data_IF_377826433152
#
_entry.id   IF_377826433152
#
_cell.length_a   1.000
_cell.length_b   1.000
_cell.length_c   1.000
_cell.angle_alpha   90.00
_cell.angle_beta   90.00
_cell.angle_gamma   90.00
#
_symmetry.space_group_name_H-M   'P 1'
#
loop_
_entity.id
_entity.type
_entity.pdbx_description
1 polymer ?
#
# COMPACT_ATOMS: atom_id res chain seq x y z
N UNK A 1 23.57 -24.60 -29.59
CA UNK A 1 22.30 -24.27 -29.36
C UNK A 1 21.99 -22.98 -30.02
N UNK A 2 21.25 -23.17 -31.09
CA UNK A 2 20.87 -21.43 -31.82
C UNK A 2 20.55 -20.22 -30.65
N UNK A 3 21.46 -19.51 -30.85
CA UNK A 3 21.30 -18.04 -30.17
C UNK A 3 20.32 -17.48 -30.50
N UNK A 4 19.13 -17.82 -31.81
CA UNK A 4 18.82 -16.85 -32.72
C UNK A 4 17.76 -17.60 -33.15
N UNK A 5 16.14 -17.25 -32.70
CA UNK A 5 15.28 -18.18 -33.24
C UNK A 5 14.04 -17.37 -34.72
N UNK A 6 13.42 -18.31 -35.11
CA UNK A 6 12.39 -17.25 -36.67
C UNK A 6 11.47 -16.52 -35.68
N UNK A 7 11.23 -15.65 -36.26
CA UNK A 7 9.66 -15.04 -36.49
C UNK A 7 8.49 -16.05 -35.72
N UNK A 8 8.18 -16.88 -36.80
CA UNK A 8 7.27 -17.92 -36.45
C UNK A 8 7.43 -18.91 -34.78
N UNK A 9 9.14 -19.34 -34.42
CA UNK A 9 8.93 -19.88 -33.07
C UNK A 9 9.22 -19.14 -32.26
N UNK A 10 9.30 -17.86 -32.40
CA UNK A 10 9.32 -16.89 -31.19
C UNK A 10 8.41 -16.07 -30.82
N UNK A 11 7.15 -16.15 -31.98
CA UNK A 11 5.53 -16.10 -31.47
C UNK A 11 4.80 -17.47 -31.02
N UNK A 12 5.31 -18.18 -31.30
CA UNK A 12 4.55 -19.67 -30.88
C UNK A 12 5.21 -19.51 -29.23
N UNK A 13 6.43 -19.80 -28.99
CA UNK A 13 6.78 -19.53 -27.78
C UNK A 13 6.15 -18.33 -26.17
N UNK A 14 6.23 -17.32 -27.25
CA UNK A 14 5.14 -16.34 -26.50
C UNK A 14 4.02 -16.76 -26.19
N UNK A 15 3.28 -17.18 -27.25
CA UNK A 15 1.65 -17.44 -27.36
C UNK A 15 1.23 -16.21 -28.23
N UNK A 16 1.79 -15.53 -29.16
CA UNK A 16 1.53 -14.11 -29.43
C UNK A 16 1.40 -14.08 -31.01
N UNK A 17 0.49 -13.18 -31.48
CA UNK A 17 0.20 -13.36 -33.17
C UNK A 17 2.00 -12.62 -33.62
N UNK A 18 2.64 -12.48 -34.97
CA UNK A 18 3.75 -12.17 -35.58
C UNK A 18 3.62 -10.90 -35.20
N UNK A 19 2.34 -9.77 -35.88
CA UNK A 19 2.15 -8.40 -35.34
C UNK A 19 2.73 -7.80 -34.25
N UNK A 20 2.40 -8.75 -33.06
CA UNK A 20 2.64 -8.19 -31.38
C UNK A 20 4.59 -8.22 -31.05
N UNK A 21 4.75 -9.23 -31.78
CA UNK A 21 6.56 -9.30 -31.98
C UNK A 21 6.99 -7.96 -32.49
N UNK A 22 6.82 -7.66 -33.49
CA UNK A 22 6.75 -6.40 -33.75
C UNK A 22 6.66 -5.30 -33.38
N UNK A 23 5.41 -5.16 -32.78
CA UNK A 23 5.01 -3.78 -31.32
C UNK A 23 6.16 -3.86 -30.29
N UNK A 24 6.73 -5.07 -29.81
CA UNK A 24 7.64 -5.70 -28.65
C UNK A 24 9.02 -4.79 -29.22
N UNK A 25 9.24 -5.35 -30.90
CA UNK A 25 10.49 -4.77 -31.34
C UNK A 25 10.36 -2.74 -31.21
N UNK A 26 9.43 -2.52 -31.72
CA UNK A 26 9.51 -0.70 -31.86
C UNK A 26 9.51 -0.04 -30.48
N UNK A 27 9.10 -0.97 -29.31
CA UNK A 27 9.04 -0.25 -28.28
C UNK A 27 9.82 -0.81 -27.39
N UNK A 28 11.17 -1.27 -27.98
CA UNK A 28 12.59 -1.63 -27.35
C UNK A 28 12.61 -2.75 -26.51
N UNK A 29 11.21 -3.42 -26.43
CA UNK A 29 11.09 -4.70 -25.57
C UNK A 29 12.18 -5.94 -25.87
N UNK A 30 12.34 -6.15 -27.37
CA UNK A 30 12.99 -7.08 -28.04
C UNK A 30 13.52 -6.45 -28.79
N UNK A 31 14.83 -6.95 -29.39
CA UNK A 31 15.81 -6.98 -30.68
C UNK A 31 15.47 -7.90 -31.38
N UNK A 32 15.44 -7.62 -33.15
CA UNK A 32 15.38 -8.42 -33.99
C UNK A 32 16.31 -8.27 -34.92
N UNK A 33 16.89 -9.09 -35.34
CA UNK A 33 18.03 -9.24 -36.68
C UNK A 33 17.90 -9.89 -38.00
N UNK A 34 17.84 -8.89 -39.34
CA UNK A 34 17.19 -9.41 -40.56
C UNK A 34 18.96 -10.04 -40.74
N UNK A 35 18.86 -11.49 -41.25
CA UNK A 35 20.24 -11.71 -41.83
C UNK A 35 19.81 -11.26 -43.70
N UNK A 36 21.18 -11.25 -44.11
CA UNK A 36 21.12 -10.93 -45.96
C UNK A 36 20.26 -11.78 -46.41
N UNK A 37 19.40 -11.84 -47.41
CA UNK A 37 18.95 -13.44 -48.29
C UNK A 37 17.67 -13.74 -47.32
N UNK A 38 17.30 -13.71 -45.89
CA UNK A 38 16.19 -13.69 -45.45
C UNK A 38 14.90 -13.56 -45.59
N UNK A 39 14.06 -13.88 -45.64
CA UNK A 39 12.68 -12.93 -45.67
C UNK A 39 12.16 -12.51 -44.34
N UNK A 40 12.05 -13.47 -42.95
CA UNK A 40 11.97 -13.65 -41.93
C UNK A 40 12.88 -12.75 -40.92
N UNK A 41 12.39 -12.04 -40.11
CA UNK A 41 13.29 -11.07 -38.79
C UNK A 41 14.19 -12.56 -37.71
N UNK A 42 14.68 -12.54 -37.35
CA UNK A 42 15.41 -13.39 -36.21
C UNK A 42 15.21 -12.97 -34.44
N UNK A 43 14.97 -13.33 -33.49
CA UNK A 43 14.90 -12.93 -32.18
C UNK A 43 16.07 -13.47 -31.45
N UNK A 44 16.81 -13.17 -30.56
CA UNK A 44 16.78 -13.63 -29.15
C UNK A 44 16.16 -14.46 -28.73
N UNK A 45 16.59 -15.79 -28.56
CA UNK A 45 15.87 -17.02 -27.88
C UNK A 45 16.06 -16.14 -26.29
N UNK A 46 16.89 -16.00 -25.83
CA UNK A 46 17.67 -16.00 -24.13
C UNK A 46 16.10 -14.58 -23.92
N UNK A 47 16.00 -13.88 -24.86
CA UNK A 47 14.93 -12.56 -24.17
C UNK A 47 13.93 -13.02 -24.74
N UNK A 48 13.29 -14.33 -25.77
CA UNK A 48 12.09 -14.48 -25.73
C UNK A 48 11.70 -15.51 -24.40
N UNK A 49 12.59 -16.17 -24.17
CA UNK A 49 12.59 -17.23 -22.82
C UNK A 49 12.11 -16.58 -21.98
N UNK A 50 12.61 -15.33 -21.53
CA UNK A 50 12.86 -14.08 -20.15
C UNK A 50 11.66 -13.81 -20.30
N UNK A 51 11.12 -13.25 -21.56
CA UNK A 51 9.93 -12.68 -22.00
C UNK A 51 8.34 -13.85 -21.64
N UNK A 52 8.80 -15.09 -22.06
CA UNK A 52 7.95 -16.00 -22.04
C UNK A 52 7.60 -16.82 -20.49
N UNK A 53 8.79 -16.13 -19.66
CA UNK A 53 8.52 -16.70 -18.55
C UNK A 53 8.37 -15.48 -17.68
N UNK A 54 8.52 -14.50 -17.60
CA UNK A 54 7.76 -13.29 -16.68
C UNK A 54 6.32 -13.09 -17.34
N UNK A 55 6.13 -13.55 -18.73
CA UNK A 55 4.27 -13.56 -19.20
C UNK A 55 3.61 -14.85 -17.78
N UNK A 56 4.48 -15.94 -18.32
CA UNK A 56 3.97 -17.15 -17.55
C UNK A 56 3.83 -16.92 -15.88
N UNK A 57 4.85 -16.32 -15.58
CA UNK A 57 4.80 -15.94 -13.91
C UNK A 57 3.41 -14.46 -13.74
N UNK A 58 3.55 -13.76 -14.75
CA UNK A 58 2.47 -12.83 -15.05
C UNK A 58 0.87 -13.52 -14.81
N UNK A 59 0.78 -14.55 -15.76
CA UNK A 59 -0.14 -14.89 -15.58
C UNK A 59 -0.41 -16.03 -14.10
N UNK A 60 0.28 -17.02 -14.18
CA UNK A 60 0.66 -17.80 -12.57
C UNK A 60 0.27 -16.89 -11.50
N UNK A 61 0.57 -15.54 -11.25
CA UNK A 61 0.04 -14.10 -10.60
C UNK A 61 -0.80 -14.28 -10.54
N UNK A 62 -1.39 -13.54 -11.97
CA UNK A 62 -3.69 -13.52 -12.08
C UNK A 62 -3.85 -14.58 -11.47
N UNK A 63 -3.85 -16.00 -12.09
CA UNK A 63 -4.30 -17.12 -11.74
C UNK A 63 -4.17 -17.09 -9.81
N UNK A 64 -3.36 -16.57 -9.42
CA UNK A 64 -3.22 -17.03 -8.21
C UNK A 64 -3.50 -16.31 -6.99
N UNK A 65 -4.31 -14.70 -7.56
CA UNK A 65 -4.92 -13.89 -6.82
C UNK A 65 -6.12 -14.54 -6.76
N UNK A 66 -6.37 -15.09 -5.63
CA UNK A 66 -8.09 -15.45 -4.82
C UNK A 66 -8.43 -14.19 -5.58
N UNK A 67 -9.34 -14.28 -6.41
CA UNK A 67 -10.56 -13.24 -6.59
C UNK A 67 -11.35 -13.54 -5.71
N UNK A 68 -11.82 -12.28 -4.95
CA UNK A 68 -12.41 -12.19 -3.98
C UNK A 68 -13.23 -11.64 -4.83
N UNK A 69 -14.66 -11.90 -4.92
CA UNK A 69 -16.07 -11.20 -5.07
C UNK A 69 -15.94 -9.52 -5.32
N UNK A 70 -15.82 -9.12 -6.29
CA UNK A 70 -15.99 -7.53 -6.29
C UNK A 70 -16.87 -7.11 -4.92
N UNK A 71 -16.41 -6.63 -3.89
CA UNK A 71 -17.04 -6.13 -2.69
C UNK A 71 -17.10 -4.40 -3.32
N UNK A 72 -18.41 -4.15 -2.98
CA UNK A 72 -18.82 -3.09 -3.23
C UNK A 72 -18.21 -2.04 -1.86
N UNK A 73 -18.31 -0.66 -1.93
CA UNK A 73 -17.74 0.08 -0.70
C UNK A 73 -18.03 1.07 -1.38
N UNK A 74 -18.70 2.37 -0.41
CA UNK A 74 -18.98 4.03 -0.35
C UNK A 74 -17.51 4.92 0.63
N UNK A 75 -16.67 3.51 1.23
CA UNK A 75 -15.33 4.62 1.74
C UNK A 75 -14.24 5.16 1.01
N UNK A 76 -14.08 4.24 -0.41
CA UNK A 76 -12.76 4.89 -0.85
C UNK A 76 -13.23 4.27 -2.37
N UNK A 77 -12.91 4.45 -3.31
CA UNK A 77 -12.72 4.13 -4.51
C UNK A 77 -11.40 4.72 -5.24
N UNK A 78 -10.65 3.78 -6.47
CA UNK A 78 -9.40 4.37 -6.70
C UNK A 78 -9.96 4.41 -8.70
N UNK A 79 -10.05 5.08 -9.15
CA UNK A 79 -10.16 5.48 -10.31
C UNK A 79 -9.52 6.29 -11.51
N UNK A 80 -8.95 5.54 -12.72
CA UNK A 80 -7.90 6.91 -13.52
C UNK A 80 -6.78 7.26 -13.12
N UNK A 81 -5.83 5.89 -12.08
CA UNK A 81 -5.35 6.59 -11.06
C UNK A 81 -5.07 7.38 -10.26
N UNK A 82 -6.62 7.87 -9.69
CA UNK A 82 -6.91 8.94 -8.75
C UNK A 82 -7.70 7.69 -7.61
N UNK A 83 -7.18 8.67 -6.03
CA UNK A 83 -8.20 7.96 -5.03
C UNK A 83 -9.16 8.48 -4.52
N UNK A 84 -10.19 8.58 -4.37
CA UNK A 84 -11.28 9.11 -3.45
C UNK A 84 -11.66 8.41 -2.54
N UNK A 85 -12.08 9.41 -1.34
CA UNK A 85 -12.32 9.20 -0.08
C UNK A 85 -14.01 9.79 0.36
N UNK A 86 -14.58 8.85 0.13
CA UNK A 86 -15.82 8.89 0.13
C UNK A 86 -16.65 9.59 -1.27
N UNK A 87 -15.95 9.51 -2.05
CA UNK A 87 -16.39 10.06 -3.28
C UNK A 87 -15.60 11.55 -3.48
N UNK A 88 -14.89 12.30 -2.77
CA UNK A 88 -14.35 13.11 -2.62
C UNK A 88 -12.43 12.66 -3.04
N UNK A 89 -12.12 13.71 -3.90
CA UNK A 89 -10.62 13.00 -4.44
C UNK A 89 -9.88 13.44 -3.12
N UNK A 90 -8.47 12.58 -2.99
CA UNK A 90 -8.10 12.97 -2.15
C UNK A 90 -7.02 13.97 -1.46
N UNK A 91 -6.74 14.45 -3.09
CA UNK A 91 -5.89 15.78 -3.59
C UNK A 91 -6.69 17.11 -2.81
N UNK A 92 -8.06 16.89 -2.56
CA UNK A 92 -9.07 17.86 -2.75
C UNK A 92 -9.26 17.76 -0.93
N UNK A 93 -8.88 16.43 -0.25
CA UNK A 93 -9.57 15.94 1.17
C UNK A 93 -7.89 16.70 1.55
N UNK A 94 -7.34 16.52 1.32
CA UNK A 94 -5.93 17.14 1.73
C UNK A 94 -5.04 18.44 1.89
N UNK A 95 -5.83 18.96 0.99
CA UNK A 95 -6.06 20.45 1.19
C UNK A 95 -7.36 21.32 1.53
N UNK A 96 -8.07 20.69 1.73
CA UNK A 96 -9.37 21.27 2.66
C UNK A 96 -9.48 20.44 4.23
N UNK A 97 -8.68 20.20 4.34
CA UNK A 97 -8.84 19.12 6.19
C UNK A 97 -7.61 18.60 6.51
N UNK A 98 -7.29 18.98 8.15
CA UNK A 98 -6.54 18.65 8.73
C UNK A 98 -7.09 16.85 8.73
N UNK A 99 -6.04 15.75 9.81
CA UNK A 99 -6.48 14.76 9.80
C UNK A 99 -7.48 13.92 10.52
N UNK A 100 -7.85 15.22 11.83
CA UNK A 100 -9.12 14.82 12.56
C UNK A 100 -10.02 15.32 11.72
N UNK A 101 -10.01 16.63 10.92
CA UNK A 101 -11.43 16.91 9.87
C UNK A 101 -11.53 15.72 9.12
N UNK A 102 -10.59 15.08 8.04
CA UNK A 102 -10.78 14.29 7.52
C UNK A 102 -10.87 12.58 7.73
N UNK A 103 -10.80 12.12 9.26
CA UNK A 103 -10.79 11.38 10.22
C UNK A 103 -12.52 11.57 10.14
N UNK A 104 -12.86 12.60 11.20
CA UNK A 104 -14.58 12.77 11.26
C UNK A 104 -15.09 12.75 9.66
N UNK A 105 -14.61 13.31 8.66
CA UNK A 105 -15.51 12.94 7.27
C UNK A 105 -15.10 11.26 6.84
N UNK A 106 -14.45 10.85 7.12
CA UNK A 106 -13.95 9.41 6.28
C UNK A 106 -15.51 8.05 7.37
N UNK A 107 -15.16 8.60 8.80
CA UNK A 107 -15.62 7.97 9.63
C UNK A 107 -17.25 8.13 9.65
N UNK A 108 -17.84 9.21 9.12
CA UNK A 108 -19.06 9.83 8.95
C UNK A 108 -19.78 10.28 10.67
N UNK A 109 -18.45 10.90 11.35
CA UNK A 109 -19.29 10.84 12.57
C UNK A 109 -18.69 12.44 12.93
N UNK A 110 -19.66 13.07 13.92
CA UNK A 110 -19.77 14.65 14.18
C UNK A 110 -18.20 14.24 15.09
N UNK A 111 -18.27 13.65 16.53
CA UNK A 111 -18.06 13.76 17.47
C UNK A 111 -17.33 12.36 18.05
N UNK A 112 -16.20 12.42 19.20
CA UNK A 112 -15.60 11.28 19.57
C UNK A 112 -16.51 10.58 20.63
N UNK A 113 -16.43 9.72 21.41
CA UNK A 113 -17.03 8.86 22.03
C UNK A 113 -15.63 8.72 23.13
N UNK A 114 -15.96 8.90 24.86
CA UNK A 114 -14.84 8.20 25.37
C UNK A 114 -14.38 6.83 25.17
N UNK A 115 -13.17 6.29 25.06
CA UNK A 115 -12.31 4.76 25.28
C UNK A 115 -11.98 4.74 26.66
N UNK A 116 -11.83 3.18 26.44
CA UNK A 116 -11.05 3.10 28.10
C UNK A 116 -9.70 3.84 28.37
N UNK A 117 -8.98 4.04 28.85
CA UNK A 117 -7.71 4.54 29.19
C UNK A 117 -6.54 3.57 29.65
N UNK A 118 -5.67 3.52 29.13
CA UNK A 118 -4.22 2.47 29.24
C UNK A 118 -2.93 2.71 29.64
N UNK A 119 -2.15 2.56 30.47
CA UNK A 119 -0.81 2.92 31.16
C UNK A 119 -0.21 3.02 29.98
N UNK A 120 0.56 3.89 29.94
CA UNK A 120 0.91 4.58 28.74
C UNK A 120 2.81 3.62 28.60
N UNK A 121 2.71 3.50 30.12
CA UNK A 121 4.09 2.71 30.49
C UNK A 121 4.33 0.86 30.08
N UNK A 122 2.72 0.40 30.28
CA UNK A 122 2.73 -0.89 29.24
C UNK A 122 3.53 -0.36 28.15
N UNK A 123 2.75 0.45 26.97
CA UNK A 123 2.43 0.46 25.65
C UNK A 123 4.35 0.91 25.66
N UNK A 124 5.04 1.93 26.04
CA UNK A 124 6.60 2.18 26.10
C UNK A 124 7.51 1.38 25.80
N UNK A 125 6.98 -0.22 26.76
CA UNK A 125 7.86 -0.91 26.91
C UNK A 125 8.06 -1.99 25.86
N UNK A 126 7.51 -1.45 24.60
CA UNK A 126 7.75 -2.69 23.27
C UNK A 126 8.01 -1.67 22.26
N UNK A 127 8.61 -2.38 21.34
CA UNK A 127 9.24 -1.52 19.84
C UNK A 127 8.33 -0.79 19.53
N UNK A 128 8.30 0.22 19.02
CA UNK A 128 7.64 1.59 18.61
C UNK A 128 6.38 0.94 17.62
N UNK A 129 7.12 -0.03 16.77
CA UNK A 129 5.90 -0.35 15.78
C UNK A 129 5.02 -1.49 16.00
N UNK A 130 5.12 -1.66 17.36
CA UNK A 130 3.99 -2.39 18.08
C UNK A 130 3.30 -1.44 19.01
N UNK A 131 3.50 -0.23 19.38
CA UNK A 131 3.01 0.34 20.27
C UNK A 131 1.60 0.43 19.78
N UNK A 132 0.91 0.78 18.92
CA UNK A 132 -0.43 1.52 18.28
C UNK A 132 -0.97 0.27 18.41
N UNK A 133 -0.95 -1.13 17.86
CA UNK A 133 -1.87 -2.09 17.97
C UNK A 133 -1.67 -2.70 19.36
N UNK A 134 -0.62 -2.79 20.04
CA UNK A 134 -0.82 -2.87 21.66
C UNK A 134 -1.66 -2.05 22.30
N UNK A 135 -1.76 -0.46 21.91
CA UNK A 135 -2.81 0.05 22.90
C UNK A 135 -4.37 -0.25 22.60
N UNK A 136 -4.14 -0.62 21.06
CA UNK A 136 -5.63 -1.23 21.15
C UNK A 136 -6.28 -2.59 21.46
N UNK A 137 -5.14 -3.18 21.79
CA UNK A 137 -5.24 -4.53 22.40
C UNK A 137 -5.82 -4.39 23.87
N UNK A 138 -5.19 -3.54 24.57
CA UNK A 138 -5.53 -2.97 25.91
C UNK A 138 -6.92 -2.24 26.02
N UNK A 139 -7.23 -1.24 25.09
CA UNK A 139 -8.53 -1.07 24.91
C UNK A 139 -9.84 -1.65 24.86
N UNK A 140 -9.42 -2.31 23.93
CA UNK A 140 -10.15 -3.68 23.38
C UNK A 140 -10.87 -4.56 24.74
N UNK A 141 -9.91 -4.77 25.53
CA UNK A 141 -9.56 -5.83 26.54
C UNK A 141 -10.80 -5.11 27.57
N UNK A 142 -10.95 -3.98 27.73
CA UNK A 142 -11.25 -3.05 28.99
C UNK A 142 -12.39 -2.28 28.35
N UNK A 143 -12.97 -2.31 26.99
CA UNK A 143 -14.09 -2.13 26.40
C UNK A 143 -15.25 -3.02 26.87
N UNK A 144 -15.90 -2.21 27.81
CA UNK A 144 -17.62 -2.58 27.71
C UNK A 144 -18.74 -2.94 27.00
N UNK A 145 -18.23 -2.09 25.78
CA UNK A 145 -19.36 -2.30 24.70
C UNK A 145 -18.62 -3.12 23.53
N UNK A 146 -17.81 -4.06 24.09
CA UNK A 146 -17.07 -4.81 23.16
C UNK A 146 -18.15 -5.32 21.80
N UNK A 147 -19.46 -5.69 22.40
CA UNK A 147 -20.02 -6.44 21.19
C UNK A 147 -21.18 -5.54 20.47
N UNK A 148 -21.36 -4.46 21.19
CA UNK A 148 -22.21 -3.08 20.71
C UNK A 148 -21.50 -2.46 19.79
N UNK A 149 -21.88 -2.44 18.33
CA UNK A 149 -21.91 -1.98 17.31
C UNK A 149 -22.31 -0.76 16.76
N UNK A 150 -22.93 0.40 18.03
CA UNK A 150 -23.87 1.59 17.67
C UNK A 150 -22.31 1.98 18.16
N UNK A 151 -22.11 3.04 17.47
CA UNK A 151 -21.37 4.04 17.86
C UNK A 151 -19.73 4.33 17.62
N UNK A 152 -19.64 2.39 16.61
CA UNK A 152 -18.58 2.64 16.30
C UNK A 152 -18.01 3.24 15.98
N UNK A 153 -17.88 4.20 14.71
CA UNK A 153 -17.13 5.01 13.96
C UNK A 153 -16.62 6.00 15.55
N UNK A 154 -17.69 6.68 16.09
CA UNK A 154 -17.73 7.68 17.38
C UNK A 154 -16.43 7.45 18.64
N UNK A 155 -16.29 6.03 18.72
CA UNK A 155 -15.56 5.20 19.55
C UNK A 155 -14.30 5.15 18.72
N UNK A 156 -13.89 4.97 17.58
CA UNK A 156 -12.74 5.02 16.99
C UNK A 156 -11.88 6.40 16.82
N UNK A 157 -12.77 7.08 16.73
CA UNK A 157 -12.55 9.12 16.78
C UNK A 157 -11.67 9.34 18.01
N UNK A 158 -12.43 8.46 19.16
CA UNK A 158 -12.26 8.52 20.79
C UNK A 158 -11.29 8.21 20.72
N UNK A 159 -10.66 6.79 20.00
CA UNK A 159 -9.59 6.19 20.46
C UNK A 159 -7.83 6.97 19.36
N UNK A 160 -8.07 7.55 18.75
CA UNK A 160 -7.33 8.23 17.81
C UNK A 160 -6.41 9.32 19.02
N UNK A 161 -6.40 10.26 20.06
CA UNK A 161 -5.88 10.52 20.72
C UNK A 161 -4.81 9.40 21.90
N UNK A 162 -5.45 8.76 21.86
CA UNK A 162 -4.42 7.36 22.86
C UNK A 162 -3.44 6.68 21.35
N UNK A 163 -3.98 6.79 20.42
CA UNK A 163 -2.67 6.02 19.68
C UNK A 163 -1.57 7.14 19.24
N UNK A 164 -2.18 8.37 19.06
CA UNK A 164 -0.87 9.47 19.38
C UNK A 164 0.01 9.35 20.72
N UNK A 165 -0.36 9.59 21.73
CA UNK A 165 0.37 9.07 23.08
C UNK A 165 0.80 7.81 23.15
N UNK A 166 0.58 6.90 22.84
CA UNK A 166 1.36 5.46 22.43
C UNK A 166 2.74 6.03 21.81
N UNK A 167 3.29 7.04 21.09
CA UNK A 167 4.05 6.98 20.26
C UNK A 167 4.50 8.84 20.41
N UNK A 168 5.12 8.90 21.52
CA UNK A 168 5.55 10.48 22.00
C UNK A 168 6.32 11.10 20.99
N UNK A 169 7.37 10.46 20.44
CA UNK A 169 8.13 10.47 19.55
C UNK A 169 8.13 10.89 18.53
N UNK A 170 6.78 10.91 18.05
CA UNK A 170 6.61 11.88 16.78
C UNK A 170 5.52 12.89 17.24
N UNK A 171 5.93 14.34 16.55
CA UNK A 171 5.05 15.29 16.56
C UNK A 171 3.80 15.08 15.38
N UNK A 172 2.88 14.50 15.85
CA UNK A 172 1.68 14.63 15.16
C UNK A 172 1.60 15.93 14.70
N UNK A 173 1.53 16.79 15.43
CA UNK A 173 0.86 18.17 14.73
C UNK A 173 1.91 19.12 13.61
N UNK A 174 2.45 18.46 12.95
CA UNK A 174 3.53 18.23 12.19
C UNK A 174 3.36 18.08 10.97
N UNK A 175 3.40 19.70 9.98
CA UNK A 175 2.28 19.72 8.79
C UNK A 175 2.14 18.29 7.77
N UNK A 176 3.58 18.04 7.33
CA UNK A 176 4.01 16.43 6.82
C UNK A 176 3.29 15.72 7.22
N UNK A 177 3.23 15.35 8.38
CA UNK A 177 3.21 14.09 9.58
C UNK A 177 1.76 13.72 9.26
N UNK A 178 0.46 15.25 9.49
CA UNK A 178 -0.73 15.25 9.49
C UNK A 178 -1.13 14.85 7.76
N UNK A 179 -0.74 15.60 6.84
CA UNK A 179 -0.89 15.18 5.30
C UNK A 179 -0.46 13.56 5.05
N UNK A 180 0.64 13.05 5.90
CA UNK A 180 0.90 11.51 5.03
C UNK A 180 0.30 10.90 6.23
N UNK A 181 -0.52 11.32 6.93
CA UNK A 181 -1.52 9.95 8.19
C UNK A 181 -2.48 10.27 7.16
N UNK A 182 -2.60 11.72 6.88
CA UNK A 182 -4.44 11.55 5.81
C UNK A 182 -4.51 11.06 4.53
N UNK A 183 -3.10 10.92 3.88
CA UNK A 183 -3.24 10.51 2.57
C UNK A 183 -3.01 8.46 3.09
N UNK A 184 -2.99 8.11 4.24
CA UNK A 184 -2.95 6.66 4.32
C UNK A 184 -4.42 6.65 5.29
N UNK A 185 -4.98 7.42 4.94
CA UNK A 185 -6.45 7.08 6.03
C UNK A 185 -7.41 5.71 4.96
N UNK A 186 -6.93 5.64 3.60
CA UNK A 186 -7.47 4.30 3.08
C UNK A 186 -6.43 4.30 1.58
N UNK A 187 -6.81 3.05 1.11
CA UNK A 187 -6.22 3.01 -0.29
C UNK A 187 -7.30 1.69 -0.88
N UNK A 188 -8.67 1.58 -0.88
CA UNK A 188 -9.32 0.82 -1.36
C UNK A 188 -9.66 -0.84 -0.07
N UNK A 189 -9.48 -1.72 -1.15
CA UNK A 189 -9.32 -2.84 -0.04
C UNK A 189 -7.99 -3.73 -0.02
N UNK A 190 -7.38 -2.89 1.04
CA UNK A 190 -5.89 -3.53 1.07
C UNK A 190 -6.13 -4.78 1.60
N UNK A 191 -4.87 -5.34 2.03
CA UNK A 191 -4.69 -6.53 2.96
C UNK A 191 -5.24 -6.23 4.52
N UNK A 192 -4.96 -5.41 4.96
CA UNK A 192 -5.47 -4.73 6.33
C UNK A 192 -6.74 -4.31 6.03
N UNK A 193 -7.25 -3.69 5.33
CA UNK A 193 -8.73 -3.51 5.24
C UNK A 193 -9.95 -4.73 5.00
N UNK A 194 -9.25 -5.71 4.33
CA UNK A 194 -10.15 -6.65 4.12
C UNK A 194 -10.39 -7.93 5.50
N UNK A 195 -9.06 -8.01 5.75
CA UNK A 195 -8.77 -8.80 7.42
C UNK A 195 -9.67 -8.28 8.54
N UNK A 196 -9.45 -7.21 8.51
CA UNK A 196 -11.05 -6.03 9.50
C UNK A 196 -12.18 -6.10 9.12
N UNK A 197 -12.37 -5.98 7.69
CA UNK A 197 -13.85 -6.72 7.64
C UNK A 197 -14.09 -7.95 7.37
N UNK A 198 -13.48 -8.70 7.31
CA UNK A 198 -13.20 -10.06 7.54
C UNK A 198 -13.65 -10.68 9.26
N UNK A 199 -12.96 -10.09 10.08
CA UNK A 199 -13.66 -10.11 11.42
C UNK A 199 -14.99 -9.14 11.91
N UNK A 200 -14.75 -8.43 10.93
CA UNK A 200 -16.05 -7.42 11.40
C UNK A 200 -17.27 -8.23 10.39
N UNK A 201 -17.19 -8.87 9.11
CA UNK A 201 -18.91 -9.80 8.84
C UNK A 201 -18.82 -11.09 9.86
N UNK A 202 -17.73 -11.80 11.05
CA UNK A 202 -17.50 -12.48 11.91
C UNK A 202 -18.49 -11.66 13.32
N UNK A 203 -19.19 -10.62 13.08
CA UNK A 203 -19.49 -9.55 14.16
C UNK A 203 -18.51 -9.55 15.28
N UNK A 204 -17.02 -9.59 14.87
CA UNK A 204 -16.17 -8.91 16.08
C UNK A 204 -16.77 -7.51 16.42
N UNK A 205 -16.10 -7.26 17.90
CA UNK A 205 -15.99 -5.68 18.01
C UNK A 205 -15.04 -4.73 17.08
N UNK A 206 -15.11 -3.18 17.08
CA UNK A 206 -14.75 -2.66 16.23
C UNK A 206 -12.99 -2.87 16.21
N UNK A 207 -12.51 -2.41 17.61
CA UNK A 207 -11.09 -2.89 18.01
C UNK A 207 -10.92 -4.26 17.82
N UNK A 208 -11.43 -5.55 17.88
CA UNK A 208 -11.04 -6.36 17.47
C UNK A 208 -10.89 -6.81 16.14
N UNK A 209 -11.58 -6.18 15.75
CA UNK A 209 -11.98 -5.62 13.64
C UNK A 209 -10.31 -5.29 13.65
N UNK A 210 -10.05 -4.05 14.06
CA UNK A 210 -9.01 -2.99 13.96
C UNK A 210 -7.72 -4.51 14.10
N UNK A 211 -7.69 -4.96 15.11
CA UNK A 211 -6.34 -5.78 15.43
C UNK A 211 -6.21 -6.70 14.47
N UNK A 212 -7.29 -7.59 13.85
CA UNK A 212 -7.28 -8.17 12.76
C UNK A 212 -6.77 -7.26 11.81
N UNK A 213 -6.70 -6.37 11.20
CA UNK A 213 -6.47 -5.52 10.66
C UNK A 213 -4.16 -4.95 10.45
N UNK A 214 -4.34 -4.67 11.93
CA UNK A 214 -3.53 -4.55 11.95
C UNK A 214 -2.18 -5.62 11.76
N UNK A 215 -2.63 -6.86 11.89
CA UNK A 215 -1.93 -8.20 11.75
C UNK A 215 -1.35 -8.23 10.47
N UNK A 216 -2.37 -8.15 9.42
CA UNK A 216 -2.41 -8.25 8.26
C UNK A 216 -1.28 -6.74 7.59
N UNK A 217 -1.62 -5.45 8.66
CA UNK A 217 -0.52 -4.17 8.43
C UNK A 217 0.78 -4.63 8.56
N UNK A 218 1.34 -5.32 9.33
CA UNK A 218 2.59 -5.26 9.84
C UNK A 218 3.58 -6.33 8.76
N UNK A 219 2.72 -6.97 8.33
CA UNK A 219 3.60 -7.44 6.97
C UNK A 219 4.84 -6.52 5.78
N UNK A 220 5.53 -7.05 5.43
CA UNK A 220 6.92 -6.32 5.22
C UNK A 220 6.78 -6.27 3.55
N UNK A 221 4.95 -6.65 2.99
CA UNK A 221 5.01 -6.37 1.56
C UNK A 221 3.76 -5.15 1.59
N UNK A 222 3.47 -4.95 3.52
CA UNK A 222 2.28 -3.74 3.74
C UNK A 222 2.51 -3.10 4.37
N UNK A 223 2.33 -2.51 5.54
CA UNK A 223 2.97 -1.43 6.56
C UNK A 223 4.21 -1.75 6.92
N UNK A 224 4.76 -2.61 6.45
CA UNK A 224 6.35 -2.42 6.91
C UNK A 224 7.35 -2.38 6.08
N UNK A 225 6.32 -2.24 4.48
CA UNK A 225 7.12 -2.05 3.47
C UNK A 225 8.00 -0.32 3.52
N UNK A 226 7.67 0.85 4.69
CA UNK A 226 8.08 2.12 4.64
C UNK A 226 9.83 1.88 5.04
N UNK A 227 9.88 0.99 5.69
CA UNK A 227 11.22 0.62 6.56
C UNK A 227 12.34 0.50 5.66
N UNK A 228 11.85 -0.48 4.80
CA UNK A 228 13.36 -0.69 3.49
C UNK A 228 13.33 0.39 2.50
N UNK A 229 12.11 1.34 2.25
CA UNK A 229 12.71 2.37 1.52
C UNK A 229 13.44 3.43 2.24
N UNK A 230 12.84 3.55 3.52
CA UNK A 230 14.00 4.66 4.21
C UNK A 230 14.99 4.32 4.14
N UNK A 231 15.88 3.06 4.64
CA UNK A 231 17.49 2.34 4.30
C UNK A 231 18.02 2.89 3.28
N UNK A 232 16.99 2.36 2.25
CA UNK A 232 17.84 3.06 0.87
C UNK A 232 18.11 4.42 0.34
N UNK A 233 16.59 4.95 0.97
CA UNK A 233 16.76 6.95 0.82
C UNK A 233 17.87 7.02 1.93
N UNK A 234 18.01 6.67 2.99
CA UNK A 234 19.12 7.50 4.22
C UNK A 234 20.86 6.59 3.75
N UNK A 235 20.55 5.60 2.66
CA UNK A 235 21.89 5.72 2.14
C UNK A 235 22.60 6.40 1.05
N UNK A 236 21.41 6.77 0.39
CA UNK A 236 22.20 7.75 -0.78
C UNK A 236 22.22 8.82 0.09
N UNK A 237 21.35 9.52 0.93
CA UNK A 237 21.80 10.71 1.79
C UNK A 237 22.84 10.39 2.93
N UNK A 238 23.56 9.50 3.07
CA UNK A 238 24.60 9.48 3.72
C UNK A 238 25.68 8.55 2.49
N UNK A 239 25.59 9.50 1.35
CA UNK A 239 26.91 9.33 -0.07
C UNK A 239 27.02 7.53 -0.63
N UNK A 240 25.94 6.62 -0.53
CA UNK A 240 26.24 5.90 -1.14
C UNK A 240 25.33 5.76 -2.20
N UNK A 241 26.44 5.12 -3.71
CA UNK A 241 26.06 5.25 -4.76
C UNK A 241 24.61 5.02 -4.94
N UNK A 242 23.67 5.77 -5.82
CA UNK A 242 22.72 5.21 -6.15
C UNK A 242 21.94 3.54 -6.12
N UNK A 243 22.87 3.31 -7.62
CA UNK A 243 23.07 1.65 -7.51
C UNK A 243 23.26 0.69 -6.65
N UNK A 244 24.23 1.21 -5.91
CA UNK A 244 24.30 0.38 -5.23
C UNK A 244 23.44 0.29 -4.12
N UNK A 245 22.96 1.44 -3.55
CA UNK A 245 21.42 1.47 -2.70
C UNK A 245 20.14 0.82 -3.04
N UNK A 246 20.15 0.68 -4.64
CA UNK A 246 19.05 0.30 -5.11
C UNK A 246 19.30 -1.12 -5.13
N UNK A 247 20.55 -1.42 -5.23
CA UNK A 247 20.88 -3.54 -5.69
C UNK A 247 20.42 -4.01 -3.92
N UNK A 248 21.24 -3.63 -3.01
CA UNK A 248 21.34 -3.33 -1.45
C UNK A 248 19.35 -3.80 -1.35
N UNK A 249 18.70 -2.39 -1.90
CA UNK A 249 17.20 -2.62 -1.46
C UNK A 249 15.71 -3.41 -2.00
N UNK A 250 16.64 -4.41 -2.89
CA UNK A 250 15.80 -5.74 -3.60
C UNK A 250 15.52 -6.80 -2.89
N UNK A 251 14.26 -6.65 -2.11
CA UNK A 251 13.84 -7.80 -1.24
C UNK A 251 12.76 -8.32 -2.29
N UNK A 252 12.91 -10.11 -2.79
CA UNK A 252 12.11 -11.16 -3.24
C UNK A 252 12.02 -10.15 -4.76
N UNK A 253 12.90 -9.68 -5.28
CA UNK A 253 12.57 -9.31 -6.77
C UNK A 253 11.37 -7.87 -6.89
N UNK A 254 11.15 -7.47 -5.49
CA UNK A 254 11.04 -5.91 -5.52
C UNK A 254 11.84 -4.90 -4.53
N UNK A 255 11.32 -3.96 -5.43
CA UNK A 255 12.19 -2.33 -5.04
C UNK A 255 11.17 -1.68 -4.33
N UNK A 256 11.73 -1.85 -2.47
CA UNK A 256 10.63 -0.76 -2.38
C UNK A 256 10.16 0.91 -2.30
N UNK A 257 9.62 1.43 -2.35
CA UNK A 257 8.88 2.50 -2.58
C UNK A 257 8.53 2.49 -4.28
N UNK A 258 8.67 2.20 -5.06
CA UNK A 258 8.51 1.69 -6.38
C UNK A 258 7.40 1.01 -7.06
N UNK A 259 6.28 1.21 -7.85
CA UNK A 259 5.35 0.23 -8.25
C UNK A 259 4.02 0.52 -7.52
N UNK A 260 2.70 0.04 -7.94
CA UNK A 260 1.63 -0.12 -7.23
C UNK A 260 0.74 -1.29 -7.81
N UNK A 261 -0.09 -2.30 -6.82
CA UNK A 261 -0.80 -3.04 -7.97
C UNK A 261 -1.78 -2.46 -8.50
N UNK A 262 -2.35 -1.22 -7.62
CA UNK A 262 -3.53 -0.46 -8.08
C UNK A 262 -3.63 0.72 -9.03
N UNK A 263 -2.37 1.18 -9.27
CA UNK A 263 -1.83 2.17 -10.06
C UNK A 263 -1.34 2.30 -11.03
N UNK A 264 -1.31 2.15 -12.49
CA UNK A 264 -0.78 2.25 -13.43
C UNK A 264 0.78 3.80 -13.47
N UNK A 265 0.47 4.67 -13.09
CA UNK A 265 1.33 5.30 -12.82
C UNK A 265 1.88 5.74 -11.41
N UNK A 266 2.60 6.79 -11.05
CA UNK A 266 2.75 7.33 -9.73
C UNK A 266 1.56 7.78 -8.89
N UNK A 267 1.82 7.06 -7.62
CA UNK A 267 0.63 6.54 -6.70
C UNK A 267 -0.14 8.56 -6.21
N UNK A 268 -0.75 8.45 -6.75
CA UNK A 268 -1.33 10.02 -6.20
C UNK A 268 -1.16 10.61 -4.74
N UNK A 269 -0.95 9.96 -3.70
CA UNK A 269 -0.71 9.77 -1.95
C UNK A 269 0.76 10.55 -2.29
N UNK A 270 1.78 9.56 -3.04
CA UNK A 270 3.14 9.86 -2.80
C UNK A 270 3.23 11.05 -3.49
N UNK A 271 2.67 11.66 -5.02
CA UNK A 271 2.84 13.22 -5.23
C UNK A 271 2.20 14.32 -4.65
N UNK A 272 1.26 14.03 -3.42
CA UNK A 272 0.68 15.09 -2.85
C UNK A 272 1.53 15.30 -1.91
N UNK A 273 2.29 14.17 -0.85
CA UNK A 273 3.16 14.72 -0.04
C UNK A 273 5.03 15.18 -0.85
N UNK A 274 5.09 14.68 -1.63
CA UNK A 274 6.34 15.13 -2.43
C UNK A 274 6.29 16.84 -3.03
N UNK A 275 4.78 17.21 -3.26
CA UNK A 275 5.00 18.42 -3.96
C UNK A 275 5.02 19.29 -2.86
N UNK A 276 4.06 18.89 -1.47
CA UNK A 276 4.23 19.71 -0.55
C UNK A 276 5.81 19.95 0.32
N UNK A 277 6.40 18.51 0.60
CA UNK A 277 8.16 18.95 0.86
C UNK A 277 8.55 19.58 -0.01
N UNK A 278 8.51 20.09 -1.33
CA UNK A 278 9.14 20.22 -2.52
C UNK A 278 8.76 21.98 -1.85
N UNK A 279 7.77 22.26 -1.83
CA UNK A 279 7.01 23.42 -1.51
C UNK A 279 7.72 24.18 -0.14
N UNK A 280 7.77 23.33 1.03
CA UNK A 280 8.15 23.68 2.31
C UNK A 280 9.59 23.74 2.01
N UNK A 281 10.85 22.75 1.66
CA UNK A 281 11.72 22.64 1.83
C UNK A 281 12.59 22.37 0.23
N UNK A 282 12.61 23.11 -0.54
CA UNK A 282 13.17 22.55 -1.37
C UNK A 282 14.39 21.91 -1.96
N UNK A 283 15.26 22.23 -0.65
CA UNK A 283 16.82 21.47 -0.21
C UNK A 283 16.73 20.67 -0.16
N UNK A 284 15.21 19.75 -0.06
CA UNK A 284 15.62 18.13 1.04
C UNK A 284 16.35 17.45 0.69
N UNK A 285 17.49 16.89 1.47
CA UNK A 285 18.15 15.79 1.01
C UNK A 285 17.40 14.56 0.89
N UNK A 286 16.75 14.63 1.47
CA UNK A 286 15.91 12.82 1.36
C UNK A 286 15.12 13.16 0.20
N UNK A 287 14.45 14.17 0.01
CA UNK A 287 13.66 13.97 -1.25
C UNK A 287 14.54 14.49 -2.40
N UNK A 288 15.73 15.02 -2.45
CA UNK A 288 16.81 14.59 -3.43
C UNK A 288 17.26 13.35 -4.08
N UNK A 289 17.07 12.61 -2.66
CA UNK A 289 17.73 11.13 -2.65
C UNK A 289 16.71 10.38 -3.64
N UNK A 290 15.26 10.80 -2.93
CA UNK A 290 14.16 9.71 -3.86
C UNK A 290 13.97 10.31 -5.23
N UNK A 291 14.35 11.57 -5.81
CA UNK A 291 14.39 12.07 -7.37
C UNK A 291 15.25 11.08 -8.15
N UNK A 292 16.49 11.27 -7.44
CA UNK A 292 17.55 10.51 -7.92
C UNK A 292 17.11 9.18 -8.71
N UNK A 293 16.75 8.23 -7.08
CA UNK A 293 16.17 7.21 -7.34
C UNK A 293 15.26 6.91 -8.38
N UNK A 294 14.12 7.69 -8.20
CA UNK A 294 13.46 7.84 -9.66
C UNK A 294 13.95 7.81 -10.58
N UNK A 295 15.04 8.61 -11.01
CA UNK A 295 15.37 9.15 -12.40
C UNK A 295 16.17 8.00 -12.93
N UNK A 296 16.89 7.14 -11.85
CA UNK A 296 17.17 5.98 -11.71
C UNK A 296 17.03 5.00 -12.15
N UNK A 297 15.84 4.35 -11.75
CA UNK A 297 14.91 3.21 -12.42
C UNK A 297 13.75 3.56 -12.91
N UNK A 298 13.02 5.08 -13.31
CA UNK A 298 12.35 4.94 -14.34
C UNK A 298 11.23 4.60 -13.94
N UNK A 299 11.31 3.94 -12.89
CA UNK A 299 9.46 3.27 -12.01
C UNK A 299 8.96 4.24 -10.88
N UNK A 300 7.31 4.02 -11.59
CA UNK A 300 6.71 5.44 -10.72
C UNK A 300 6.61 4.63 -9.15
N UNK A 301 7.16 6.26 -8.39
CA UNK A 301 6.93 6.10 -6.87
C UNK A 301 5.14 5.50 -6.32
N UNK A 302 5.86 5.12 -5.30
CA UNK A 302 4.31 4.95 -4.40
C UNK A 302 4.57 5.76 -2.65
N UNK A 303 3.10 5.28 -2.21
CA UNK A 303 3.40 6.07 -0.61
C UNK A 303 4.69 5.63 0.09
N UNK A 304 5.04 4.46 0.31
CA UNK A 304 6.40 4.18 0.93
C UNK A 304 7.67 4.66 1.03
N UNK A 305 7.93 5.30 -0.57
CA UNK A 305 9.22 5.99 -0.88
C UNK A 305 8.82 7.35 -0.03
N UNK A 306 7.66 8.25 0.22
CA UNK A 306 7.31 9.32 0.63
C UNK A 306 7.44 9.21 2.44
N UNK A 307 6.94 8.10 2.78
CA UNK A 307 6.37 8.00 4.11
C UNK A 307 8.35 7.80 4.76
N UNK A 308 8.99 7.31 3.54
CA UNK A 308 10.37 7.11 4.16
C UNK A 308 11.37 8.37 3.78
N UNK A 309 10.64 9.49 3.12
CA UNK A 309 11.58 10.76 3.23
C UNK A 309 10.83 11.82 4.37
N UNK A 310 9.30 11.78 4.18
CA UNK A 310 9.43 12.33 5.46
C UNK A 310 9.68 11.86 6.59
N UNK A 311 9.93 10.48 6.93
CA UNK A 311 10.22 9.95 8.35
C UNK A 311 12.08 10.04 8.33
N UNK A 312 12.55 10.59 7.32
CA UNK A 312 13.92 10.97 6.83
C UNK A 312 14.45 12.35 7.32
N UNK A 313 13.72 13.04 6.47
CA UNK A 313 13.63 14.48 6.51
C UNK A 313 13.47 14.93 8.70
N UNK A 314 12.60 14.19 9.29
CA UNK A 314 12.04 14.44 10.35
C UNK A 314 12.81 14.00 11.39
N UNK A 315 14.02 12.91 11.08
CA UNK A 315 15.12 11.69 11.51
C UNK A 315 13.79 10.98 13.00
N UNK A 316 12.63 10.58 12.37
CA UNK A 316 11.92 9.91 13.18
C UNK A 316 12.14 8.52 13.24
N UNK A 317 13.49 7.72 12.03
CA UNK A 317 13.88 6.84 11.66
C UNK A 317 12.98 5.43 11.09
N UNK A 318 13.53 4.37 10.91
CA UNK A 318 13.02 3.75 9.63
C UNK A 318 11.76 2.98 10.18
N UNK A 319 11.51 2.98 11.61
CA UNK A 319 10.20 2.45 11.83
C UNK A 319 8.55 3.52 12.11
N UNK A 320 8.83 5.06 11.80
CA UNK A 320 7.79 5.93 11.65
C UNK A 320 7.18 5.45 10.20
N UNK A 321 7.79 5.29 9.62
CA UNK A 321 6.61 5.14 8.10
C UNK A 321 5.40 3.91 8.54
N UNK A 322 6.02 2.79 9.36
CA UNK A 322 4.92 1.58 9.71
C UNK A 322 3.59 2.39 11.09
N UNK A 323 4.38 3.30 11.49
CA UNK A 323 3.51 3.70 12.79
C UNK A 323 2.57 4.92 12.15
N UNK A 324 3.01 5.46 11.23
CA UNK A 324 2.30 6.41 10.45
C UNK A 324 1.42 5.95 9.94
N UNK A 325 1.96 4.97 9.17
CA UNK A 325 0.38 3.94 8.37
C UNK A 325 -0.30 3.28 9.10
N UNK A 326 0.05 2.51 10.37
CA UNK A 326 -0.71 2.03 11.35
C UNK A 326 -2.02 3.20 11.81
N UNK A 327 -1.20 4.69 12.05
CA UNK A 327 -2.24 5.44 12.15
C UNK A 327 -3.07 6.06 11.86
N UNK A 328 -3.02 6.49 10.61
CA UNK A 328 -3.56 6.99 9.34
C UNK A 328 -4.96 5.57 8.95
N UNK A 329 -4.59 4.39 8.76
CA UNK A 329 -5.08 3.40 8.40
C UNK A 329 -6.23 3.33 9.45
N UNK A 330 -6.11 3.14 10.33
CA UNK A 330 -7.15 3.28 11.47
C UNK A 330 -8.55 3.66 11.41
N UNK A 331 -8.73 5.06 10.42
CA UNK A 331 -9.61 5.51 10.51
C UNK A 331 -10.33 4.86 8.93
N UNK A 332 -9.73 4.34 7.77
CA UNK A 332 -9.92 3.94 6.99
C UNK A 332 -10.54 2.21 7.08
N UNK A 333 -9.63 1.70 8.16
CA UNK A 333 -10.15 0.56 8.34
C UNK A 333 -11.36 0.09 9.07
N UNK A 334 -11.60 1.36 9.93
CA UNK A 334 -13.04 1.43 11.15
C UNK A 334 -14.29 1.64 10.06
N UNK A 335 -13.77 2.85 9.20
CA UNK A 335 -14.62 3.36 8.08
C UNK A 335 -15.74 2.00 7.50
N UNK A 336 -14.72 0.69 6.91
CA UNK A 336 -14.58 -0.06 6.32
C UNK A 336 -15.69 -1.36 7.20
N UNK A 337 -14.94 -1.26 8.26
CA UNK A 337 -15.69 -2.38 10.04
C UNK A 337 -17.40 -1.76 9.91
N UNK A 338 -17.20 -0.72 10.16
CA UNK A 338 -18.92 0.10 10.00
C UNK A 338 -19.90 -0.27 8.93
N UNK A 339 -19.05 -0.02 7.81
CA UNK A 339 -19.79 -0.67 6.59
C UNK A 339 -19.91 -2.08 6.59
N UNK A 340 -19.30 -2.95 6.69
CA UNK A 340 -19.44 -4.24 7.41
C UNK A 340 -20.27 -5.15 8.18
N UNK A 341 -20.51 -3.89 8.97
CA UNK A 341 -21.98 -4.31 9.93
C UNK A 341 -23.11 -4.65 9.54
N UNK A 342 -23.33 -3.49 8.26
CA UNK A 342 -24.42 -3.47 7.77
C UNK A 342 -24.82 -4.43 6.74
N UNK A 343 -23.98 -5.15 6.36
CA UNK A 343 -23.55 -6.61 5.25
C UNK A 343 -24.07 -7.67 6.02
N UNK A 344 -24.15 -8.59 5.33
CA UNK A 344 -24.56 -10.33 5.51
C UNK A 344 -23.15 -11.01 6.46
N UNK A 345 -23.82 -11.24 7.63
CA UNK A 345 -22.74 -12.00 8.36
C UNK A 345 -22.25 -12.98 8.01
N UNK A 346 -21.11 -13.39 7.94
CA UNK A 346 -19.57 -14.47 7.45
C UNK A 346 -19.77 -14.67 5.65
N UNK A 347 -20.10 -12.95 5.16
CA UNK A 347 -19.77 -13.33 3.69
C UNK A 347 -18.59 -13.39 2.80
N UNK A 348 -18.18 -13.68 4.05
CA UNK A 348 -15.80 -13.66 3.90
C UNK A 348 -15.83 -15.02 3.99
N UNK A 349 -16.40 -16.40 4.29
CA UNK A 349 -16.44 -17.27 4.07
C UNK A 349 -16.03 -18.17 2.65
N UNK A 350 -14.44 -18.45 2.80
CA UNK A 350 -14.39 -19.26 1.59
C UNK A 350 -14.91 -20.62 1.65
N UNK A 351 -14.81 -21.45 0.25
CA UNK A 351 -15.03 -22.55 0.17
C UNK A 351 -13.45 -23.29 -0.21
N UNK A 352 -13.49 -24.25 0.71
CA UNK A 352 -12.07 -24.83 0.30
C UNK A 352 -12.10 -25.58 -0.64
N UNK A 353 -12.97 -26.31 -1.69
CA UNK A 353 -12.83 -26.74 -2.55
C UNK A 353 -13.23 -25.75 -3.96
N UNK A 354 -12.78 -25.73 -4.96
CA UNK A 354 -13.13 -25.27 -6.02
C UNK A 354 -13.89 -26.44 -6.82
N UNK A 355 -14.58 -27.19 -5.76
CA UNK A 355 -15.62 -28.08 -6.99
C UNK A 355 -16.93 -27.53 -7.42
N UNK A 356 -16.98 -27.03 -8.73
CA UNK A 356 -18.04 -26.79 -9.65
C UNK A 356 -19.39 -27.75 -8.76
N UNK A 357 -20.03 -26.92 -8.58
CA UNK A 357 -21.25 -26.75 -8.24
C UNK A 357 -22.15 -27.16 -9.63
N UNK A 358 -21.73 -28.26 -10.35
CA UNK A 358 -21.98 -28.76 -11.77
C UNK A 358 -23.86 -28.76 -11.23
N UNK A 359 -24.63 -28.66 -11.77
CA UNK A 359 -25.38 -28.39 -11.95
C UNK A 359 -26.85 -29.83 -11.62
N UNK A 360 -27.99 -29.44 -10.63
CA UNK A 360 -29.08 -29.85 -10.36
C UNK A 360 -30.14 -28.86 -10.95
#
# INVERSE_FOLDING_TARGET
MDQWITTSEAAARLGVKRGTLYSYVSRGVLVSRRQPGQSESLFDRTQIDSLAAAKHDGRRAGDRLLRFRAVATRVSSIRDDRLYLRGRDVAEVCAAMDFAAAARFVLAVDGPRQVATVDDAVIAAVDVERRIPLAVALIAAHDPLRVDRTDASARVLGLLPALTRAVPEIDWAHPWVDLLATTLIDNGLAASTTAARVAASARAGVFDALLAGYAALSGPLHGGAPAAAYDMVDAVVAGTPVERALADAVIDGRLPGFGHVVYGGPDPRARIVFDRIRHDMPDSPALAAADQLTARTGRPVNVDLASAVVARELELGPRAGEVLFQYGRTVGMAAHVVEEYGEAPLRWRGSPNGADRATS
#
